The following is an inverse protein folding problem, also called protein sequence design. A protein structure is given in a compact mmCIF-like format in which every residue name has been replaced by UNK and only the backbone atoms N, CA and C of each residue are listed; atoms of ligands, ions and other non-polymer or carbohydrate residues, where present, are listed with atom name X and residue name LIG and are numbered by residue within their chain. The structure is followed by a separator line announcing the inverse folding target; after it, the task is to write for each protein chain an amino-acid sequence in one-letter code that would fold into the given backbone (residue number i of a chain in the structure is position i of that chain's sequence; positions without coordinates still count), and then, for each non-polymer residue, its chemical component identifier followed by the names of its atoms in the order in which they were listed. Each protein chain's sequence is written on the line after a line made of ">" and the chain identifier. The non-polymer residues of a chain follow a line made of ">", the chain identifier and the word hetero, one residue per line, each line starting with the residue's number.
data_IF_974879985988
#
_entry.id   IF_974879985988
#
_cell.length_a   1.000
_cell.length_b   1.000
_cell.length_c   1.000
_cell.angle_alpha   90.00
_cell.angle_beta   90.00
_cell.angle_gamma   90.00
#
_symmetry.space_group_name_H-M   'P 1'
#
loop_
_entity.id
_entity.type
_entity.pdbx_description
1 polymer ?
#
# COMPACT_ATOMS: atom_id res chain seq x y z
N UNK A 1 28.05 5.14 4.86
CA UNK A 1 26.39 5.14 4.90
C UNK A 1 26.60 3.18 4.90
N UNK A 2 26.10 2.80 6.55
CA UNK A 2 26.04 1.16 6.62
C UNK A 2 25.03 0.77 6.11
N UNK A 3 24.92 -0.11 4.89
CA UNK A 3 23.65 -0.66 4.73
C UNK A 3 23.54 -2.37 4.65
N UNK A 4 22.62 -2.71 6.02
CA UNK A 4 22.91 -3.87 6.35
C UNK A 4 21.79 -4.95 5.36
N UNK A 5 22.42 -6.11 4.82
CA UNK A 5 21.59 -6.19 3.77
C UNK A 5 20.42 -7.21 4.60
N UNK A 6 19.23 -7.38 4.56
CA UNK A 6 17.88 -7.79 5.26
C UNK A 6 17.15 -8.93 4.02
N UNK A 7 17.53 -9.01 3.12
CA UNK A 7 16.79 -9.07 1.57
C UNK A 7 16.67 -10.85 1.99
N UNK A 8 17.13 -11.60 2.43
CA UNK A 8 17.03 -12.85 2.53
C UNK A 8 15.55 -13.00 3.71
N UNK A 9 15.51 -12.26 4.06
CA UNK A 9 14.02 -11.87 4.83
C UNK A 9 12.83 -12.03 4.10
N UNK A 10 13.06 -12.06 2.32
CA UNK A 10 12.05 -12.20 1.71
C UNK A 10 11.08 -13.44 1.14
N UNK A 11 12.18 -14.35 1.88
CA UNK A 11 11.92 -15.68 1.31
C UNK A 11 10.77 -16.27 2.52
N UNK A 12 11.61 -15.99 4.20
CA UNK A 12 10.69 -16.28 5.14
C UNK A 12 9.66 -15.53 5.21
N UNK A 13 9.19 -14.03 4.91
CA UNK A 13 8.14 -13.64 4.32
C UNK A 13 6.78 -14.34 3.37
N UNK A 14 8.01 -14.79 2.38
CA UNK A 14 6.95 -15.38 1.33
C UNK A 14 6.43 -16.52 1.42
N UNK A 15 7.17 -16.83 2.94
CA UNK A 15 6.37 -18.23 3.90
C UNK A 15 5.36 -18.47 4.31
N UNK A 16 5.07 -17.14 4.65
CA UNK A 16 3.77 -16.83 5.94
C UNK A 16 2.91 -16.41 4.43
N UNK A 17 1.38 -16.32 5.48
CA UNK A 17 0.27 -15.94 4.98
C UNK A 17 0.11 -14.75 4.53
N UNK A 18 -0.69 -15.19 2.94
CA UNK A 18 -1.06 -13.62 1.61
C UNK A 18 -0.77 -12.40 3.15
N UNK A 19 -1.16 -11.82 4.06
CA UNK A 19 -2.07 -11.45 4.94
C UNK A 19 -0.87 -10.95 6.18
N UNK A 20 0.15 -10.36 5.89
CA UNK A 20 1.28 -9.96 7.52
C UNK A 20 1.27 -8.84 7.86
N UNK A 21 0.84 -8.61 9.23
CA UNK A 21 0.45 -7.86 10.12
C UNK A 21 1.73 -7.35 10.79
N UNK A 22 3.11 -6.70 10.29
CA UNK A 22 4.14 -5.92 11.07
C UNK A 22 3.83 -4.91 12.40
N UNK A 23 3.46 -5.71 13.70
CA UNK A 23 3.10 -4.78 14.56
C UNK A 23 4.72 -4.65 15.34
N UNK A 24 4.86 -2.76 15.35
CA UNK A 24 6.18 -2.79 15.70
C UNK A 24 6.36 -1.22 16.17
N UNK A 25 7.48 -1.33 16.84
CA UNK A 25 8.11 -0.17 17.41
C UNK A 25 8.73 1.35 16.10
N UNK A 26 8.60 3.10 16.53
CA UNK A 26 9.20 3.85 15.95
C UNK A 26 10.62 3.22 15.72
N UNK A 27 11.08 4.18 13.90
CA UNK A 27 12.20 4.09 14.27
C UNK A 27 13.26 2.51 13.60
N UNK A 28 12.36 1.61 13.86
CA UNK A 28 13.18 0.55 13.00
C UNK A 28 13.65 0.33 11.81
N UNK A 29 13.20 1.34 10.70
CA UNK A 29 13.55 1.33 9.85
C UNK A 29 12.49 0.03 8.51
N UNK A 30 11.33 0.57 8.91
CA UNK A 30 10.30 -0.34 8.35
C UNK A 30 9.81 0.73 6.79
N UNK A 31 9.83 1.79 6.27
CA UNK A 31 9.65 2.53 5.18
C UNK A 31 10.82 2.24 4.18
N UNK A 32 11.80 1.68 5.18
CA UNK A 32 13.20 1.31 3.87
C UNK A 32 12.87 0.05 3.08
N UNK A 33 12.16 -0.70 4.35
CA UNK A 33 11.84 -2.27 3.98
C UNK A 33 10.67 -2.31 2.92
N UNK A 34 9.89 -1.89 3.03
CA UNK A 34 8.86 -1.33 2.04
C UNK A 34 9.23 -0.98 1.02
N UNK A 35 9.57 0.34 0.79
CA UNK A 35 10.27 0.71 -0.50
C UNK A 35 11.20 -0.71 -1.37
N UNK A 36 12.39 -1.22 -0.52
CA UNK A 36 12.74 -2.48 -0.94
C UNK A 36 11.96 -3.58 -1.67
N UNK A 37 10.91 -3.83 -0.68
CA UNK A 37 9.91 -4.86 -1.44
C UNK A 37 9.02 -4.35 -2.46
N UNK A 38 8.84 -2.74 -2.66
CA UNK A 38 8.42 -2.76 -3.68
C UNK A 38 9.41 -2.70 -4.79
N UNK A 39 10.15 -2.33 -4.67
CA UNK A 39 11.29 -2.39 -6.05
C UNK A 39 11.32 -4.16 -6.54
N UNK A 40 11.78 -4.75 -4.99
CA UNK A 40 11.91 -6.34 -5.88
C UNK A 40 10.55 -6.79 -6.22
N UNK A 41 9.31 -6.48 -6.12
CA UNK A 41 7.92 -7.11 -6.43
C UNK A 41 6.98 -6.64 -7.69
N UNK A 42 8.05 -5.20 -7.92
CA UNK A 42 7.12 -4.43 -9.06
C UNK A 42 7.68 -4.87 -10.68
N UNK A 43 6.53 -5.19 -10.87
CA UNK A 43 6.67 -5.81 -12.65
C UNK A 43 7.33 -4.83 -13.21
N UNK A 44 7.32 -3.22 -13.46
CA UNK A 44 8.15 -2.82 -14.04
C UNK A 44 9.58 -2.05 -13.99
N UNK A 45 10.34 -3.01 -12.80
CA UNK A 45 11.12 -2.99 -12.55
C UNK A 45 12.35 -3.95 -13.11
N UNK A 46 11.70 -5.15 -13.85
CA UNK A 46 12.38 -6.34 -14.62
C UNK A 46 13.79 -6.07 -14.95
N UNK A 47 14.09 -5.22 -15.85
CA UNK A 47 15.37 -5.14 -16.05
C UNK A 47 16.15 -4.24 -15.72
N UNK A 48 15.87 -3.28 -14.31
CA UNK A 48 16.63 -3.00 -13.48
C UNK A 48 17.30 -4.41 -12.27
N UNK A 49 16.61 -5.19 -12.28
CA UNK A 49 16.61 -6.47 -11.34
C UNK A 49 18.22 -6.55 -11.08
N UNK A 50 19.30 -6.72 -11.37
CA UNK A 50 20.35 -6.78 -11.60
C UNK A 50 21.17 -5.82 -10.76
N UNK A 51 20.43 -4.67 -11.44
CA UNK A 51 21.38 -3.53 -11.17
C UNK A 51 20.93 -3.06 -9.50
N UNK A 52 19.56 -3.63 -9.18
CA UNK A 52 19.29 -3.24 -7.94
C UNK A 52 19.56 -4.29 -6.70
N UNK A 53 19.92 -5.28 -6.82
CA UNK A 53 19.51 -6.83 -5.99
C UNK A 53 20.90 -7.83 -6.34
N UNK A 54 21.52 -7.44 -7.34
CA UNK A 54 22.91 -8.32 -7.79
C UNK A 54 23.71 -8.87 -6.58
N UNK A 55 24.35 -7.84 -5.94
CA UNK A 55 25.16 -8.04 -4.43
C UNK A 55 24.40 -8.28 -3.63
N UNK A 56 22.93 -8.64 -3.47
CA UNK A 56 22.65 -8.95 -2.03
C UNK A 56 21.83 -10.11 -2.16
N UNK A 57 21.67 -10.25 -0.66
CA UNK A 57 20.99 -12.23 -1.12
C UNK A 57 19.51 -12.82 -1.69
N UNK A 58 18.94 -11.68 -2.20
CA UNK A 58 17.74 -12.27 -3.18
C UNK A 58 17.98 -11.52 -4.52
N UNK A 59 19.60 -11.34 -5.15
CA UNK A 59 19.54 -11.47 -6.17
C UNK A 59 20.33 -12.39 -6.28
N UNK A 60 21.33 -13.39 -5.82
CA UNK A 60 21.73 -14.54 -6.13
C UNK A 60 20.83 -15.39 -5.52
N UNK A 61 19.17 -15.01 -4.91
CA UNK A 61 18.56 -16.08 -4.57
C UNK A 61 17.31 -16.02 -5.20
N UNK A 62 17.00 -15.31 -5.96
CA UNK A 62 15.72 -14.99 -6.29
C UNK A 62 14.37 -16.30 -6.02
N UNK A 63 13.33 -15.54 -5.72
CA UNK A 63 11.81 -16.28 -5.51
C UNK A 63 11.26 -16.04 -6.93
N UNK A 64 10.20 -17.06 -6.45
CA UNK A 64 8.85 -16.79 -7.89
C UNK A 64 8.44 -16.12 -8.38
N UNK A 65 8.12 -15.05 -7.27
CA UNK A 65 7.55 -13.82 -6.91
C UNK A 65 8.00 -12.06 -7.32
N UNK A 66 9.71 -12.50 -8.18
CA UNK A 66 10.27 -11.58 -8.27
C UNK A 66 9.65 -11.16 -9.25
N UNK A 67 9.82 -9.25 -9.44
CA UNK A 67 9.14 -8.80 -10.54
C UNK A 67 7.47 -8.76 -11.23
N UNK A 68 6.72 -9.72 -10.07
CA UNK A 68 5.32 -10.39 -10.73
C UNK A 68 4.10 -9.23 -10.28
N UNK A 69 4.20 -8.35 -9.44
CA UNK A 69 3.32 -7.81 -8.66
C UNK A 69 3.13 -6.05 -9.69
N UNK A 70 2.17 -5.78 -9.51
CA UNK A 70 1.92 -4.36 -9.63
C UNK A 70 1.87 -3.72 -7.82
N UNK A 71 2.93 -3.05 -7.50
CA UNK A 71 2.73 -2.37 -6.06
C UNK A 71 1.95 -1.13 -5.94
N UNK A 72 0.99 -1.37 -4.96
CA UNK A 72 0.41 -0.20 -4.31
C UNK A 72 0.75 0.05 -2.85
N UNK A 73 1.47 1.42 -2.62
CA UNK A 73 2.04 1.95 -1.44
C UNK A 73 1.08 2.78 -0.57
N UNK A 74 1.02 2.58 0.39
CA UNK A 74 -0.04 3.71 1.37
C UNK A 74 0.90 3.81 2.37
N UNK A 75 1.57 5.18 2.60
CA UNK A 75 2.08 5.49 3.38
C UNK A 75 1.36 7.29 4.52
N UNK A 76 0.46 6.40 5.61
CA UNK A 76 -0.11 7.75 6.06
C UNK A 76 0.46 7.98 7.32
N UNK A 77 1.51 8.41 6.92
CA UNK A 77 2.81 9.40 7.83
C UNK A 77 2.56 11.22 7.12
N UNK A 78 1.95 10.91 5.67
CA UNK A 78 2.06 11.69 5.16
C UNK A 78 0.84 12.68 5.18
N UNK A 79 -0.19 12.29 5.94
CA UNK A 79 -1.80 12.74 6.33
C UNK A 79 -1.17 13.41 7.63
N UNK A 80 -1.64 14.75 7.71
CA UNK A 80 -1.28 15.50 9.18
C UNK A 80 -2.25 15.14 10.14
N UNK A 81 -2.13 14.40 11.11
CA UNK A 81 -3.69 14.11 12.08
C UNK A 81 -3.64 15.25 13.05
N UNK A 82 -3.32 16.65 13.01
CA UNK A 82 -3.94 17.74 13.44
C UNK A 82 -4.60 18.76 12.62
N UNK A 83 -4.97 18.73 11.58
CA UNK A 83 -5.52 19.29 10.56
C UNK A 83 -7.12 19.13 10.92
N UNK A 84 -8.12 20.11 10.99
CA UNK A 84 -9.57 19.88 11.08
C UNK A 84 -10.34 18.97 9.93
N UNK A 85 -9.36 18.93 8.61
CA UNK A 85 -10.18 18.13 7.82
C UNK A 85 -9.43 16.66 7.74
N UNK A 86 -9.00 15.98 8.31
CA UNK A 86 -7.45 15.09 7.98
C UNK A 86 -8.15 14.26 7.12
N UNK A 87 -9.68 13.67 6.95
CA UNK A 87 -10.92 13.18 6.13
C UNK A 87 -10.00 13.58 4.50
N UNK A 88 -10.58 14.81 4.36
CA UNK A 88 -10.17 15.40 3.42
C UNK A 88 -8.82 15.03 2.71
N UNK A 89 -7.98 15.53 3.57
CA UNK A 89 -5.90 15.30 3.03
C UNK A 89 -5.53 13.63 3.13
N UNK A 90 -6.91 12.59 3.95
CA UNK A 90 -7.01 11.63 3.48
C UNK A 90 -7.18 11.21 1.82
N UNK A 91 -8.30 11.53 1.33
CA UNK A 91 -9.34 11.34 0.55
C UNK A 91 -8.12 11.56 -0.83
N UNK A 92 -7.85 13.03 -0.76
CA UNK A 92 -6.80 14.03 -1.76
C UNK A 92 -5.26 12.53 -1.59
N UNK A 93 -5.39 12.01 -1.16
CA UNK A 93 -3.83 11.34 -0.58
C UNK A 93 -3.87 9.96 -1.05
N UNK A 94 -4.91 9.28 -0.97
CA UNK A 94 -5.28 8.28 -1.19
C UNK A 94 -5.96 8.32 -3.14
N UNK A 95 -6.17 9.30 -3.36
CA UNK A 95 -7.14 9.47 -5.15
C UNK A 95 -5.37 9.84 -5.71
N UNK A 96 -4.27 10.14 -4.97
CA UNK A 96 -3.18 10.62 -5.43
C UNK A 96 -2.34 9.54 -5.49
N UNK A 97 -2.03 8.19 -4.43
CA UNK A 97 -1.47 7.51 -4.91
C UNK A 97 -2.37 6.28 -6.11
N UNK A 98 -3.52 5.95 -6.02
CA UNK A 98 -4.48 5.40 -7.09
C UNK A 98 -4.00 6.28 -8.72
N UNK A 99 -3.91 7.34 -8.89
CA UNK A 99 -3.41 8.04 -9.92
C UNK A 99 -2.16 7.73 -10.45
N UNK A 100 -0.89 8.05 -9.40
CA UNK A 100 0.50 7.52 -9.76
C UNK A 100 0.69 5.84 -10.04
N UNK A 101 -0.30 4.94 -9.17
CA UNK A 101 -0.38 3.78 -9.28
C UNK A 101 -1.05 3.32 -11.29
N UNK A 102 -2.10 4.32 -11.38
CA UNK A 102 -2.30 3.90 -12.65
C UNK A 102 -1.35 4.47 -14.08
N UNK A 103 -0.91 5.41 -13.77
CA UNK A 103 -0.06 6.12 -14.40
C UNK A 103 1.41 5.15 -14.99
N UNK A 104 1.89 4.49 -13.46
CA UNK A 104 2.90 3.26 -13.61
C UNK A 104 2.52 2.64 -14.59
N UNK A 105 1.39 1.52 -14.22
CA UNK A 105 1.28 0.41 -14.67
C UNK A 105 -0.19 0.83 -16.06
N UNK A 106 0.08 1.90 -16.88
CA UNK A 106 -0.88 2.36 -17.59
C UNK A 106 -1.22 1.21 -19.12
N UNK A 107 -0.24 0.89 -19.27
CA UNK A 107 -0.16 -0.42 -20.32
C UNK A 107 -1.54 -1.79 -19.63
N UNK A 108 -1.22 -2.12 -18.73
CA UNK A 108 -2.01 -3.12 -18.23
C UNK A 108 -3.48 -2.40 -17.64
N UNK A 109 -3.70 -1.24 -18.32
CA UNK A 109 -5.41 -1.03 -17.80
C UNK A 109 -6.07 -0.25 -19.06
N UNK A 110 -7.58 -0.23 -19.62
CA UNK A 110 -8.01 0.61 -20.98
C UNK A 110 -8.32 1.87 -20.44
N UNK A 111 -8.00 3.01 -21.50
CA UNK A 111 -7.83 4.47 -21.13
C UNK A 111 -9.63 4.63 -20.78
N UNK A 112 -10.43 3.97 -21.04
CA UNK A 112 -11.84 4.30 -20.97
C UNK A 112 -11.58 4.00 -19.16
N UNK A 113 -11.47 2.80 -18.96
CA UNK A 113 -11.54 2.53 -17.07
C UNK A 113 -10.79 3.20 -16.27
N UNK A 114 -9.50 3.83 -16.93
CA UNK A 114 -8.92 5.13 -16.34
C UNK A 114 -9.83 6.42 -16.25
N UNK A 115 -10.40 7.08 -17.22
CA UNK A 115 -11.12 7.91 -17.23
C UNK A 115 -12.33 7.72 -16.32
N UNK A 116 -13.20 6.59 -16.39
CA UNK A 116 -14.31 6.23 -15.50
C UNK A 116 -13.15 6.35 -14.04
N UNK A 117 -12.33 5.80 -13.58
CA UNK A 117 -12.36 5.42 -12.23
C UNK A 117 -11.60 7.10 -11.81
N UNK A 118 -11.29 7.44 -12.45
CA UNK A 118 -11.18 9.21 -12.52
C UNK A 118 -12.48 10.09 -12.18
N UNK A 119 -13.57 9.94 -12.28
CA UNK A 119 -14.89 10.41 -12.78
C UNK A 119 -15.47 9.87 -11.03
N UNK A 120 -14.80 9.33 -10.30
CA UNK A 120 -15.54 9.17 -9.11
C UNK A 120 -15.06 10.04 -7.59
N UNK A 121 -15.85 10.77 -7.20
CA UNK A 121 -15.28 11.55 -6.22
C UNK A 121 -14.50 10.88 -4.95
N UNK A 122 -15.70 9.93 -4.57
CA UNK A 122 -14.81 9.25 -3.28
C UNK A 122 -13.67 7.93 -3.65
N UNK A 123 -12.76 8.31 -2.59
CA UNK A 123 -11.69 7.06 -2.70
C UNK A 123 -12.27 5.46 -3.03
N UNK A 124 -13.34 5.60 -2.00
CA UNK A 124 -13.40 4.08 -1.61
C UNK A 124 -14.00 3.27 -2.75
N UNK A 125 -15.10 4.19 -3.45
CA UNK A 125 -15.38 3.64 -5.01
C UNK A 125 -14.31 3.22 -6.02
N UNK A 126 -13.05 4.40 -5.65
CA UNK A 126 -12.15 4.04 -6.76
C UNK A 126 -11.55 2.90 -6.20
N UNK A 127 -11.37 2.07 -5.09
CA UNK A 127 -10.06 1.32 -4.84
C UNK A 127 -10.79 -0.20 -5.49
N UNK A 128 -12.39 0.11 -5.19
CA UNK A 128 -13.21 -0.72 -5.43
C UNK A 128 -13.36 -0.96 -6.45
N UNK A 129 -13.53 -0.48 -7.55
CA UNK A 129 -13.36 -0.70 -9.00
C UNK A 129 -12.29 -0.94 -9.46
N UNK A 130 -10.77 -0.71 -8.63
CA UNK A 130 -9.60 -1.06 -9.12
C UNK A 130 -9.50 -2.42 -8.81
N UNK A 131 -9.62 -2.84 -7.72
CA UNK A 131 -9.77 -3.97 -7.35
C UNK A 131 -10.30 -4.78 -8.29
N UNK A 132 -11.91 -5.14 -7.93
CA UNK A 132 -12.75 -5.65 -9.70
C UNK A 132 -12.36 -5.81 -10.59
N UNK A 133 -11.53 -4.40 -11.32
CA UNK A 133 -10.93 -4.57 -12.59
C UNK A 133 -9.98 -6.06 -12.35
N UNK A 134 -8.71 -5.23 -11.34
CA UNK A 134 -8.01 -6.33 -11.25
C UNK A 134 -8.07 -8.01 -11.18
N UNK A 135 -8.94 -8.02 -10.23
CA UNK A 135 -9.21 -9.30 -10.29
C UNK A 135 -10.12 -10.13 -11.38
N UNK A 136 -11.05 -9.41 -12.01
CA UNK A 136 -11.28 -9.57 -13.63
C UNK A 136 -10.30 -9.80 -14.70
N UNK A 137 -9.45 -9.00 -14.80
CA UNK A 137 -8.42 -9.24 -15.64
C UNK A 137 -6.93 -10.16 -15.28
N UNK A 138 -7.27 -11.38 -13.91
CA UNK A 138 -6.19 -11.65 -13.15
C UNK A 138 -5.03 -10.42 -12.89
N UNK A 139 -5.11 -9.55 -12.60
CA UNK A 139 -3.96 -8.39 -12.55
C UNK A 139 -3.36 -8.70 -11.18
N UNK A 140 -2.24 -9.09 -10.98
CA UNK A 140 -1.56 -9.36 -9.49
C UNK A 140 -0.90 -8.47 -8.78
N UNK A 141 -1.65 -7.47 -7.85
CA UNK A 141 -1.58 -6.60 -7.03
C UNK A 141 -1.31 -6.57 -5.46
N UNK A 142 0.29 -6.04 -4.94
CA UNK A 142 0.24 -6.31 -4.27
C UNK A 142 0.19 -4.98 -3.16
N UNK A 143 -0.43 -5.32 -1.83
CA UNK A 143 -0.71 -3.90 -1.46
C UNK A 143 0.55 -3.21 0.08
N UNK A 144 0.86 -2.16 0.18
CA UNK A 144 1.44 -2.16 1.42
C UNK A 144 1.03 -0.88 2.04
N UNK A 145 1.09 -1.00 3.22
CA UNK A 145 0.04 -0.18 4.45
C UNK A 145 1.31 -0.04 5.29
N UNK A 146 1.51 1.31 5.39
CA UNK A 146 2.78 1.56 6.58
C UNK A 146 1.74 3.09 7.34
N UNK A 147 1.91 3.01 8.51
CA UNK A 147 1.41 4.12 9.75
C UNK A 147 0.04 4.00 9.96
N UNK A 148 -0.81 3.04 9.75
CA UNK A 148 -2.08 2.33 9.74
C UNK A 148 -2.91 3.43 11.07
N UNK A 149 -1.97 3.34 12.01
CA UNK A 149 -2.08 3.99 13.41
C UNK A 149 -1.98 5.03 13.33
N UNK A 150 -1.30 5.94 12.74
CA UNK A 150 -1.36 6.94 12.50
C UNK A 150 -3.17 7.60 12.47
N UNK A 151 -3.86 7.31 11.55
CA UNK A 151 -5.38 7.85 11.46
C UNK A 151 -5.62 6.79 12.47
N UNK A 152 -6.01 6.33 12.91
CA UNK A 152 -6.70 6.17 14.29
C UNK A 152 -5.90 6.92 15.50
N UNK A 153 -5.09 7.13 16.07
CA UNK A 153 -4.40 7.73 16.78
C UNK A 153 -5.38 9.51 16.75
N UNK A 154 -5.22 9.51 16.12
CA UNK A 154 -6.42 11.37 15.34
C UNK A 154 -7.29 11.45 15.14
N UNK A 155 -8.68 10.11 14.80
CA UNK A 155 -9.90 9.61 15.41
C UNK A 155 -10.14 9.83 17.10
N UNK A 156 -9.07 8.85 17.52
CA UNK A 156 -8.96 8.52 18.81
C UNK A 156 -9.27 10.29 19.66
N UNK A 157 -7.89 11.49 19.23
CA UNK A 157 -7.58 12.01 19.68
C UNK A 157 -8.18 13.64 19.31
N UNK A 158 -9.50 13.57 18.01
CA UNK A 158 -9.97 14.62 17.39
C UNK A 158 -11.52 14.36 18.17
N UNK A 159 -11.97 13.42 18.02
CA UNK A 159 -13.51 12.32 18.11
C UNK A 159 -13.93 12.28 19.54
N UNK A 160 -12.99 11.82 20.68
CA UNK A 160 -13.20 11.40 22.01
C UNK A 160 -13.41 10.04 21.59
N UNK A 161 -13.44 9.19 23.32
CA UNK A 161 -13.99 7.95 23.22
C UNK A 161 -15.04 7.08 22.53
N UNK A 162 -16.10 8.07 23.05
CA UNK A 162 -17.39 7.51 22.34
C UNK A 162 -17.18 7.75 20.99
N UNK A 163 -17.15 8.60 20.53
CA UNK A 163 -17.29 7.87 18.67
C UNK A 163 -16.53 7.62 17.75
N UNK A 164 -15.39 7.23 18.16
CA UNK A 164 -14.68 6.11 18.43
C UNK A 164 -15.13 4.40 18.54
N UNK A 165 -15.51 4.90 19.43
CA UNK A 165 -16.69 3.19 19.68
C UNK A 165 -17.69 3.37 18.86
N UNK A 166 -18.19 3.53 18.33
CA UNK A 166 -19.77 4.31 17.30
C UNK A 166 -18.66 3.67 15.93
N UNK A 167 -17.69 4.07 15.42
CA UNK A 167 -16.50 4.14 14.36
C UNK A 167 -16.65 2.85 13.93
N UNK A 168 -16.44 2.09 15.08
CA UNK A 168 -15.95 0.57 15.24
C UNK A 168 -16.54 -0.26 15.70
N UNK A 169 -17.88 -0.37 16.47
CA UNK A 169 -18.87 -0.71 16.87
C UNK A 169 -20.13 -0.81 16.05
N UNK A 170 -20.80 0.53 15.63
CA UNK A 170 -21.69 0.92 14.95
C UNK A 170 -21.03 0.91 12.83
N UNK A 171 -22.29 0.97 12.41
CA UNK A 171 -21.89 1.05 10.69
C UNK A 171 -21.19 1.73 9.85
N UNK A 172 -20.08 2.00 10.38
CA UNK A 172 -19.18 3.29 9.96
C UNK A 172 -18.25 2.65 8.32
N UNK A 173 -18.11 3.82 7.78
CA UNK A 173 -17.82 3.37 6.68
C UNK A 173 -15.68 2.78 6.54
N UNK A 174 -15.36 3.09 7.58
CA UNK A 174 -13.57 2.62 8.09
C UNK A 174 -13.88 0.68 8.26
N UNK A 175 -14.89 0.05 8.85
CA UNK A 175 -14.99 -0.83 8.89
C UNK A 175 -15.02 -2.22 7.65
N UNK A 176 -15.67 -1.63 6.53
CA UNK A 176 -15.17 -1.71 4.90
C UNK A 176 -13.73 -1.98 4.64
N UNK A 177 -12.84 -1.01 5.40
CA UNK A 177 -11.70 -0.76 4.73
C UNK A 177 -10.42 -1.52 5.22
N UNK A 178 -10.65 -1.96 6.64
CA UNK A 178 -9.66 -2.86 7.24
C UNK A 178 -9.92 -4.16 7.19
N UNK A 179 -11.40 -4.86 6.82
CA UNK A 179 -11.45 -6.41 6.71
C UNK A 179 -11.11 -6.72 5.34
N UNK A 180 -10.66 -6.03 4.64
CA UNK A 180 -10.38 -6.77 3.22
C UNK A 180 -8.56 -6.39 2.98
#
# INVERSE_FOLDING_TARGET
>A
MYYVDKTKYIHELESLPNYIFLIRPRRFGKSLWINLLQYYYDSNRKDQFDTLFKDTFIGQNPTPNKNRYMTLAFNFAMVDPKFDRVQEEFQSYVSSIIKDFLMRYQNSFEKSFIAELQSYERVNKKLQELFLYCARNQLKVYMFIDEYDNFTNTILTTSGTEEYLELTQGQGAFRYFLIC
#
